data_IF_270249127430
#
_entry.id   IF_270249127430
#
_cell.length_a   1.000
_cell.length_b   1.000
_cell.length_c   1.000
_cell.angle_alpha   90.00
_cell.angle_beta   90.00
_cell.angle_gamma   90.00
#
_symmetry.space_group_name_H-M   'P 1'
#
loop_
_entity.id
_entity.type
_entity.pdbx_description
1 polymer ?
#
# COMPACT_ATOMS: atom_id res chain seq x y z
N UNK A 1 -9.64 -17.65 -3.10
CA UNK A 1 -8.43 -16.65 -2.48
C UNK A 1 -8.78 -15.73 -1.75
N UNK A 2 -8.05 -15.67 -0.42
CA UNK A 2 -8.04 -14.67 0.27
C UNK A 2 -7.05 -13.37 -0.34
N UNK A 3 -7.19 -12.49 -0.04
CA UNK A 3 -6.30 -11.04 -0.42
C UNK A 3 -4.82 -11.07 0.05
N UNK A 4 -4.80 -11.94 1.07
CA UNK A 4 -3.08 -12.75 1.92
C UNK A 4 -2.29 -13.42 0.44
N UNK A 5 -3.38 -14.39 0.37
CA UNK A 5 -3.05 -15.80 -0.61
C UNK A 5 -2.62 -15.01 -1.98
N UNK A 6 -3.03 -14.45 -2.46
CA UNK A 6 -3.10 -13.36 -3.61
C UNK A 6 -2.37 -12.18 -3.56
N UNK A 7 -1.63 -11.24 -2.51
CA UNK A 7 -0.29 -10.84 -2.69
C UNK A 7 0.60 -11.58 -2.37
N UNK A 8 0.68 -12.55 -1.74
CA UNK A 8 1.61 -13.58 -1.41
C UNK A 8 2.00 -14.15 -3.18
N UNK A 9 1.31 -14.48 -3.85
CA UNK A 9 1.67 -15.45 -5.28
C UNK A 9 1.97 -14.58 -6.24
N UNK A 10 1.63 -13.10 -6.29
CA UNK A 10 1.87 -12.35 -7.41
C UNK A 10 3.06 -11.37 -6.30
N UNK A 11 3.62 -11.30 -5.54
CA UNK A 11 4.81 -11.13 -5.32
C UNK A 11 5.80 -12.09 -5.24
N UNK A 12 5.58 -13.66 -5.05
CA UNK A 12 6.27 -14.41 -5.29
C UNK A 12 7.00 -14.72 -6.86
N UNK A 13 5.77 -14.37 -7.85
CA UNK A 13 5.86 -14.45 -9.45
C UNK A 13 6.59 -12.90 -9.80
N UNK A 14 6.66 -11.85 -9.00
CA UNK A 14 7.50 -10.62 -9.59
C UNK A 14 8.90 -11.24 -8.58
N UNK A 15 9.05 -11.99 -7.70
CA UNK A 15 10.23 -11.96 -7.24
C UNK A 15 11.09 -13.18 -7.82
N UNK A 16 10.56 -14.02 -8.23
CA UNK A 16 11.17 -15.11 -9.69
C UNK A 16 11.48 -14.12 -10.65
N UNK A 17 10.81 -13.58 -11.29
CA UNK A 17 11.02 -13.01 -12.54
C UNK A 17 12.36 -11.37 -12.11
N UNK A 18 12.24 -11.09 -11.19
CA UNK A 18 13.24 -10.07 -10.53
C UNK A 18 13.24 -9.93 -9.16
N UNK A 19 14.33 -10.48 -9.02
CA UNK A 19 14.79 -10.52 -7.42
C UNK A 19 14.23 -9.29 -6.46
N UNK A 20 13.55 -9.42 -5.66
CA UNK A 20 13.31 -8.21 -5.14
C UNK A 20 13.86 -8.39 -3.76
N UNK A 21 14.89 -7.23 -3.42
CA UNK A 21 16.20 -6.93 -2.66
C UNK A 21 15.48 -6.00 -1.22
N UNK A 22 14.45 -5.55 -1.52
CA UNK A 22 14.03 -4.45 -0.29
C UNK A 22 12.54 -4.39 -0.93
N UNK A 23 11.50 -4.53 -0.17
CA UNK A 23 10.01 -4.29 -0.20
C UNK A 23 9.71 -3.00 0.85
N UNK A 24 9.10 -1.89 -0.23
CA UNK A 24 8.53 -0.80 0.84
C UNK A 24 6.89 -0.25 0.52
N UNK A 25 6.15 -0.32 1.73
CA UNK A 25 4.83 -0.08 1.90
C UNK A 25 4.43 1.19 2.70
N UNK A 26 3.40 1.58 2.81
CA UNK A 26 2.46 2.80 3.60
C UNK A 26 2.26 2.31 4.68
N UNK A 27 1.78 1.41 5.34
CA UNK A 27 1.27 1.00 6.39
C UNK A 27 -0.19 0.75 6.49
N UNK A 28 -0.61 0.18 5.35
CA UNK A 28 -2.63 0.43 5.27
C UNK A 28 -2.73 -0.54 5.39
N UNK A 29 -3.77 -0.66 6.62
CA UNK A 29 -4.65 -1.64 6.87
C UNK A 29 -5.93 -2.00 6.92
N UNK A 30 -6.71 -3.02 7.08
CA UNK A 30 -7.87 -2.84 7.43
C UNK A 30 -8.29 -4.04 8.88
N UNK A 31 -8.84 -3.26 9.76
CA UNK A 31 -8.90 -3.78 10.33
C UNK A 31 -10.40 -4.06 10.92
N UNK A 32 -10.76 -5.15 11.63
CA UNK A 32 -12.69 -5.47 12.11
C UNK A 32 -12.91 -4.64 13.58
N UNK A 33 -13.99 -4.71 13.65
CA UNK A 33 -14.87 -4.11 15.07
C UNK A 33 -13.83 -4.38 15.98
N UNK A 34 -13.09 -5.01 16.18
CA UNK A 34 -12.11 -5.83 17.33
C UNK A 34 -10.92 -5.08 17.18
N UNK A 35 -10.20 -5.06 16.20
CA UNK A 35 -8.88 -4.62 15.57
C UNK A 35 -7.95 -5.48 14.96
N UNK A 36 -8.77 -6.47 14.61
CA UNK A 36 -7.82 -7.38 14.04
C UNK A 36 -7.40 -6.73 12.65
N UNK A 37 -6.46 -7.45 12.04
CA UNK A 37 -6.73 -6.99 10.27
C UNK A 37 -6.69 -7.97 9.90
N UNK A 38 -7.66 -7.63 8.96
CA UNK A 38 -8.36 -8.39 8.01
C UNK A 38 -7.45 -8.55 6.41
N UNK A 39 -7.42 -7.44 6.33
CA UNK A 39 -6.22 -6.92 4.68
C UNK A 39 -6.08 -5.72 5.10
N UNK A 40 -5.37 -5.48 3.91
CA UNK A 40 -5.12 -4.47 3.38
C UNK A 40 -3.59 -4.92 2.41
N UNK A 41 -3.05 -4.23 1.30
CA UNK A 41 -2.00 -4.95 0.13
C UNK A 41 -0.18 -5.05 1.23
N UNK A 42 -0.49 -3.34 1.73
CA UNK A 42 0.95 -2.86 2.59
C UNK A 42 1.03 -4.02 3.55
N UNK A 43 -0.35 -4.71 4.35
CA UNK A 43 -0.09 -5.37 5.35
C UNK A 43 0.27 -6.76 4.89
N UNK A 44 -0.24 -7.11 3.75
CA UNK A 44 0.00 -8.25 3.46
C UNK A 44 1.86 -8.77 2.87
N UNK A 45 1.77 -7.12 1.88
CA UNK A 45 2.98 -7.19 1.23
C UNK A 45 4.37 -7.21 2.24
N UNK A 46 4.10 -6.52 3.41
CA UNK A 46 4.88 -7.09 4.70
C UNK A 46 5.04 -8.16 5.17
N UNK A 47 4.26 -8.91 5.41
CA UNK A 47 3.92 -10.28 5.66
C UNK A 47 4.46 -11.16 5.08
N UNK A 48 4.51 -10.85 3.20
CA UNK A 48 5.54 -11.77 2.53
C UNK A 48 7.16 -11.56 2.86
N UNK A 49 7.16 -10.22 2.59
CA UNK A 49 8.62 -9.98 2.78
C UNK A 49 9.33 -10.79 4.01
N UNK A 50 8.14 -10.41 5.34
CA UNK A 50 9.18 -11.48 6.82
C UNK A 50 8.96 -13.32 6.27
N UNK A 51 8.20 -13.45 5.87
CA UNK A 51 8.05 -15.04 5.20
C UNK A 51 9.08 -15.06 4.15
N UNK A 52 9.44 -14.25 3.48
CA UNK A 52 10.79 -14.49 2.87
C UNK A 52 12.02 -14.07 3.13
N UNK A 53 12.08 -13.97 4.07
CA UNK A 53 13.34 -12.95 5.35
C UNK A 53 13.83 -12.06 4.09
N UNK A 54 12.91 -10.90 3.32
CA UNK A 54 13.13 -9.98 2.23
C UNK A 54 13.39 -8.61 2.87
N UNK A 55 14.15 -7.47 3.10
CA UNK A 55 14.19 -6.70 4.11
C UNK A 55 13.25 -5.61 3.68
N UNK A 56 12.73 -4.94 4.19
CA UNK A 56 11.31 -4.11 4.31
C UNK A 56 11.10 -2.52 5.26
N UNK A 57 10.94 -2.29 4.30
CA UNK A 57 10.06 -0.63 5.55
C UNK A 57 9.04 -0.22 4.79
N UNK A 58 8.63 0.44 6.18
CA UNK A 58 7.03 1.21 6.37
C UNK A 58 7.77 2.61 6.47
N UNK A 59 6.79 3.39 5.79
CA UNK A 59 6.34 4.73 5.67
C UNK A 59 5.05 5.01 5.72
N UNK A 60 4.11 5.17 7.30
CA UNK A 60 3.41 5.40 7.52
C UNK A 60 2.94 7.06 6.88
N UNK A 61 2.01 7.64 6.87
CA UNK A 61 1.62 9.14 6.65
C UNK A 61 1.35 9.41 7.86
N UNK A 62 1.80 10.66 8.27
CA UNK A 62 1.43 11.28 9.33
C UNK A 62 0.41 12.24 9.20
N UNK A 63 -1.05 11.42 9.35
CA UNK A 63 -2.49 12.65 8.79
C UNK A 63 -2.44 13.28 9.83
N UNK A 64 -1.88 13.80 11.24
CA UNK A 64 -1.77 14.71 12.22
C UNK A 64 -0.81 15.58 12.50
N UNK A 65 0.46 15.81 11.56
CA UNK A 65 0.88 16.63 11.48
C UNK A 65 -0.07 17.94 10.81
N UNK A 66 -0.52 18.40 11.64
CA UNK A 66 -1.52 19.65 10.63
C UNK A 66 -0.87 20.85 10.55
N UNK A 67 1.08 20.81 10.76
CA UNK A 67 1.94 22.08 10.77
C UNK A 67 2.53 22.12 9.54
N UNK A 68 2.29 20.89 8.98
CA UNK A 68 3.40 21.46 7.69
C UNK A 68 3.13 22.18 6.66
N UNK A 69 3.98 23.27 6.11
CA UNK A 69 3.74 24.16 5.47
C UNK A 69 2.41 24.22 4.58
N UNK A 70 2.80 22.66 3.69
CA UNK A 70 1.16 22.48 2.64
C UNK A 70 0.36 21.75 2.91
N UNK A 71 0.23 21.52 4.34
CA UNK A 71 -0.96 21.11 4.88
C UNK A 71 -2.33 21.37 4.00
N UNK A 72 -3.16 20.10 3.60
CA UNK A 72 -4.76 20.46 3.07
C UNK A 72 -5.23 20.16 4.17
N UNK A 73 -5.81 20.90 5.37
CA UNK A 73 -6.22 20.35 6.81
C UNK A 73 -7.74 20.15 6.30
N UNK A 74 -8.27 18.89 7.08
CA UNK A 74 -9.55 18.57 6.72
C UNK A 74 -9.86 18.09 7.67
N UNK A 75 -11.57 18.01 8.25
CA UNK A 75 -12.07 17.43 9.30
C UNK A 75 -12.60 16.04 8.75
N UNK A 76 -12.50 15.05 9.56
CA UNK A 76 -14.00 13.82 9.11
C UNK A 76 -14.83 14.09 9.45
N UNK A 77 -15.77 13.03 9.68
CA UNK A 77 -17.37 12.98 10.41
C UNK A 77 -17.52 12.99 11.94
N UNK A 78 -16.47 12.49 12.45
CA UNK A 78 -16.16 12.41 13.95
C UNK A 78 -15.40 13.64 14.60
N UNK A 79 -15.12 14.47 13.53
CA UNK A 79 -14.60 16.32 14.05
C UNK A 79 -13.18 16.02 13.91
N UNK A 80 -12.57 14.77 13.60
CA UNK A 80 -10.79 14.80 14.01
C UNK A 80 -10.10 15.55 12.23
N UNK A 81 -9.44 16.40 12.75
CA UNK A 81 -8.74 17.09 11.86
C UNK A 81 -7.65 16.12 11.09
N UNK A 82 -7.47 16.47 9.66
CA UNK A 82 -6.24 15.54 9.64
C UNK A 82 -5.74 16.37 8.43
N UNK A 83 -4.20 16.32 7.87
CA UNK A 83 -3.73 16.52 6.57
C UNK A 83 -3.80 15.49 5.40
N UNK A 84 -5.21 16.17 4.50
CA UNK A 84 -5.19 15.47 2.98
C UNK A 84 -4.22 15.27 2.49
N UNK A 85 -2.93 15.71 2.62
CA UNK A 85 -1.10 15.73 1.84
C UNK A 85 -0.73 15.19 2.71
N UNK A 86 -1.39 14.41 3.47
CA UNK A 86 -0.29 13.31 4.28
C UNK A 86 -0.07 12.35 3.11
N UNK A 87 -1.33 11.18 2.83
CA UNK A 87 -1.07 10.73 2.01
C UNK A 87 0.56 10.76 1.21
N UNK A 88 -0.29 11.86 -0.22
CA UNK A 88 0.12 11.58 -1.38
C UNK A 88 1.74 12.69 -0.78
N UNK A 89 2.47 12.69 0.28
CA UNK A 89 3.65 13.37 0.49
C UNK A 89 4.17 11.84 0.81
N UNK A 90 3.56 11.26 1.91
CA UNK A 90 4.64 10.16 2.21
C UNK A 90 4.60 9.01 0.96
N UNK A 91 3.77 9.19 -0.41
CA UNK A 91 4.20 8.51 -1.11
C UNK A 91 5.24 8.66 -2.33
N UNK A 92 5.47 10.16 -2.18
CA UNK A 92 6.30 10.78 -3.10
C UNK A 92 7.95 10.40 -2.15
N UNK A 93 8.09 10.38 -1.00
CA UNK A 93 9.03 10.13 0.35
C UNK A 93 9.57 8.98 0.46
N UNK A 94 8.57 7.87 -0.06
CA UNK A 94 8.95 6.82 -0.49
C UNK A 94 9.92 6.31 -2.15
N UNK A 95 9.41 7.24 -2.78
CA UNK A 95 10.12 7.58 -3.81
C UNK A 95 11.61 7.62 -4.03
N UNK A 96 11.75 9.34 -3.35
CA UNK A 96 12.70 9.99 -3.08
C UNK A 96 13.53 9.14 -2.43
N UNK A 97 13.55 8.26 -1.44
CA UNK A 97 14.34 8.00 -0.18
C UNK A 97 14.96 6.58 -0.56
N UNK A 98 13.50 5.75 -0.75
CA UNK A 98 14.51 4.68 -1.20
C UNK A 98 14.89 4.06 -2.69
N UNK A 99 14.58 5.08 -3.87
CA UNK A 99 14.82 5.23 -5.51
C UNK A 99 14.51 3.72 -5.88
N UNK A 100 13.16 2.96 -5.65
CA UNK A 100 12.58 2.01 -6.29
C UNK A 100 12.63 1.40 -7.37
N UNK A 101 13.08 0.48 -7.97
CA UNK A 101 13.05 0.31 -9.56
C UNK A 101 12.10 0.01 -10.28
N UNK A 102 10.90 -0.37 -9.25
CA UNK A 102 9.79 -0.87 -9.64
C UNK A 102 8.53 -0.38 -8.66
N UNK A 103 7.33 -0.49 -9.02
CA UNK A 103 5.62 -0.16 -8.30
C UNK A 103 4.93 -1.36 -8.73
N UNK A 104 4.51 -2.24 -7.39
CA UNK A 104 3.35 -3.17 -7.59
C UNK A 104 2.11 -2.90 -6.92
N UNK A 105 1.49 -2.97 -7.89
CA UNK A 105 0.20 -1.68 -7.79
C UNK A 105 -1.36 -2.64 -7.50
N UNK A 106 -1.06 -3.09 -6.03
CA UNK A 106 -2.49 -3.77 -6.32
C UNK A 106 -4.04 -3.26 -6.07
N UNK A 107 -5.10 -3.59 -6.46
CA UNK A 107 -6.05 -2.95 -6.91
C UNK A 107 -6.49 -2.31 -5.51
N UNK A 108 -6.80 -0.86 -5.67
CA UNK A 108 -6.51 0.06 -4.57
C UNK A 108 -7.71 1.18 -4.74
N UNK A 109 -7.75 2.61 -4.21
CA UNK A 109 -8.16 3.70 -4.19
C UNK A 109 -7.55 5.02 -4.80
N UNK A 110 -8.03 6.03 -3.90
CA UNK A 110 -7.25 7.56 -4.87
C UNK A 110 -5.84 7.22 -4.12
N UNK A 111 -5.58 5.90 -2.61
CA UNK A 111 -4.08 6.73 -2.28
C UNK A 111 -3.13 5.85 -3.28
N UNK A 112 -3.85 4.30 -3.81
CA UNK A 112 -3.26 3.90 -4.91
C UNK A 112 -2.92 4.63 -6.37
N UNK A 113 -3.92 5.16 -6.55
CA UNK A 113 -3.52 6.45 -8.39
C UNK A 113 -3.01 7.07 -7.62
N UNK A 114 -2.98 7.95 -6.60
CA UNK A 114 -1.87 8.42 -6.28
C UNK A 114 -0.25 8.14 -6.50
N UNK A 115 -0.26 7.02 -5.87
CA UNK A 115 1.11 6.32 -6.22
C UNK A 115 1.51 6.03 -7.52
N UNK A 116 0.82 5.32 -8.03
CA UNK A 116 0.75 5.12 -9.56
C UNK A 116 1.23 6.12 -10.67
N UNK A 117 0.58 7.27 -10.32
CA UNK A 117 1.04 8.83 -10.86
C UNK A 117 2.58 9.34 -10.51
N UNK A 118 2.77 9.27 -8.91
CA UNK A 118 3.85 9.35 -8.41
C UNK A 118 5.09 8.77 -9.80
N UNK A 119 4.90 7.56 -9.21
CA UNK A 119 5.86 6.07 -9.79
C UNK A 119 6.15 6.73 -11.66
N UNK A 120 5.09 6.93 -12.08
CA UNK A 120 4.73 7.05 -13.75
C UNK A 120 6.34 8.74 -13.82
N UNK A 121 5.51 9.66 -12.85
CA UNK A 121 6.57 10.40 -12.83
C UNK A 121 8.14 10.33 -12.58
N UNK A 122 8.41 9.25 -11.68
CA UNK A 122 9.84 9.58 -11.46
C UNK A 122 10.31 7.95 -12.19
N UNK A 123 9.55 7.66 -13.52
CA UNK A 123 10.06 6.93 -14.42
C UNK A 123 10.12 5.20 -14.31
N UNK A 124 9.64 4.92 -12.90
CA UNK A 124 9.66 3.53 -12.33
C UNK A 124 8.82 2.44 -13.28
N UNK A 125 8.96 1.47 -13.49
CA UNK A 125 8.46 0.29 -14.14
C UNK A 125 7.06 -0.14 -12.99
N UNK A 126 6.18 0.03 -13.48
CA UNK A 126 4.58 -0.23 -13.04
C UNK A 126 3.95 -1.42 -13.22
N UNK A 127 3.78 -2.26 -12.39
CA UNK A 127 3.24 -3.94 -12.72
C UNK A 127 1.56 -3.33 -12.19
N UNK A 128 0.53 -3.06 -12.21
CA UNK A 128 -0.48 -3.11 -12.18
C UNK A 128 -1.26 -4.23 -11.94
N UNK A 129 -1.43 -5.20 -10.93
CA UNK A 129 -1.51 -6.45 -10.47
C UNK A 129 -3.57 -6.20 -10.50
N UNK A 130 -3.95 -7.31 -11.50
CA UNK A 130 -5.71 -7.38 -11.71
C UNK A 130 -5.85 -8.71 -10.86
N UNK A 131 -7.01 -8.88 -10.24
CA UNK A 131 -7.35 -10.19 -9.69
C UNK A 131 -7.76 -10.87 -11.55
N UNK A 132 -7.53 -12.01 -11.87
CA UNK A 132 -8.02 -12.96 -13.06
C UNK A 132 -9.54 -12.89 -12.73
N UNK A 133 -10.44 -13.12 -13.71
CA UNK A 133 -11.99 -13.10 -13.63
C UNK A 133 -12.13 -14.76 -12.67
N UNK A 134 -13.20 -14.18 -12.03
CA UNK A 134 -13.77 -15.11 -11.10
C UNK A 134 -13.32 -15.53 -9.30
N UNK A 135 -12.09 -14.89 -9.01
CA UNK A 135 -11.40 -14.78 -7.78
C UNK A 135 -12.80 -13.73 -6.64
N UNK A 136 -13.30 -14.40 -5.77
CA UNK A 136 -14.09 -13.44 -5.09
C UNK A 136 -13.10 -13.04 -4.41
N UNK A 137 -13.56 -11.59 -3.62
CA UNK A 137 -12.76 -10.96 -3.50
C UNK A 137 -13.36 -10.76 -1.37
N UNK A 138 -14.04 -10.87 -1.43
CA UNK A 138 -14.65 -11.39 -0.03
C UNK A 138 -15.37 -12.51 0.24
N UNK A 139 -14.81 -13.94 0.88
CA UNK A 139 -15.52 -14.58 2.32
C UNK A 139 -15.64 -14.29 3.83
N UNK A 140 -16.60 -13.66 3.93
CA UNK A 140 -17.24 -13.60 5.27
C UNK A 140 -18.04 -12.42 5.69
N UNK A 141 -18.75 -11.93 5.28
CA UNK A 141 -19.83 -11.62 5.96
C UNK A 141 -21.42 -12.60 5.39
N UNK A 142 -22.35 -12.86 6.24
CA UNK A 142 -23.72 -13.95 5.57
C UNK A 142 -24.45 -12.73 5.28
N UNK A 143 -25.23 -12.73 4.29
CA UNK A 143 -26.63 -11.86 4.16
C UNK A 143 -27.70 -12.11 5.05
#
# INVERSE_FOLDING_TARGET
MTDGAFVFDELDKVHERQNITLLVEGGQRTQDKDGRVIGGADHWARMWAVARSIPYATEAADWHYLKHPEADIRQNRNGTKYDRNAGPRRNQLMIDKYRPTRLIAFKGGAGTRNMIIAARRAGLDIVVVRPSEGTPLFDGVPA
#
